data_IF_648985321559
#
_entry.id   IF_648985321559
#
_cell.length_a   1.000
_cell.length_b   1.000
_cell.length_c   1.000
_cell.angle_alpha   90.00
_cell.angle_beta   90.00
_cell.angle_gamma   90.00
#
_symmetry.space_group_name_H-M   'P 1'
#
loop_
_entity.id
_entity.type
_entity.pdbx_description
1 polymer ?
#
# COMPACT_ATOMS: atom_id res chain seq x y z
N UNK A 1 19.60 1.43 -17.87
CA UNK A 1 18.65 0.67 -16.30
C UNK A 1 19.52 1.24 -14.95
N UNK A 2 19.36 2.34 -14.54
CA UNK A 2 19.97 2.23 -13.39
C UNK A 2 19.60 1.65 -12.64
N UNK A 3 20.57 1.08 -11.42
CA UNK A 3 20.10 0.62 -10.13
C UNK A 3 20.20 1.32 -9.05
N UNK A 4 18.93 1.28 -8.29
CA UNK A 4 19.21 2.43 -7.50
C UNK A 4 20.21 2.27 -6.15
N UNK A 5 21.15 3.32 -5.54
CA UNK A 5 22.01 3.08 -4.72
C UNK A 5 21.29 2.93 -3.53
N UNK A 6 21.85 2.14 -2.43
CA UNK A 6 21.83 2.06 -0.71
C UNK A 6 20.38 3.48 -0.28
N UNK A 7 21.33 4.65 -0.71
CA UNK A 7 20.54 5.76 0.20
C UNK A 7 19.89 5.96 -0.86
N UNK A 8 18.91 6.03 -2.22
CA UNK A 8 17.86 5.93 -2.90
C UNK A 8 16.96 5.07 -2.83
N UNK A 9 17.19 3.73 -2.21
CA UNK A 9 16.41 2.97 -1.36
C UNK A 9 16.02 3.09 -0.56
N UNK A 10 16.88 3.62 0.69
CA UNK A 10 16.29 4.16 1.69
C UNK A 10 14.96 4.83 1.83
N UNK A 11 15.52 6.17 0.93
CA UNK A 11 14.60 7.26 0.62
C UNK A 11 13.30 6.74 0.31
N UNK A 12 13.31 5.49 -0.71
CA UNK A 12 12.11 4.81 -1.32
C UNK A 12 11.21 4.14 -0.13
N UNK A 13 11.75 3.41 0.10
CA UNK A 13 11.65 3.08 1.99
C UNK A 13 10.41 3.64 2.81
N UNK A 14 11.34 4.37 2.97
CA UNK A 14 10.46 5.67 3.73
C UNK A 14 9.95 6.23 3.35
N UNK A 15 9.63 6.80 2.40
CA UNK A 15 8.47 7.39 1.50
C UNK A 15 7.67 6.38 1.62
N UNK A 16 7.58 4.83 1.20
CA UNK A 16 6.42 4.12 1.23
C UNK A 16 6.34 3.98 2.92
N UNK A 17 6.73 3.98 3.21
CA UNK A 17 6.07 4.32 4.92
C UNK A 17 5.51 4.72 5.44
N UNK A 18 5.75 6.41 5.09
CA UNK A 18 5.13 7.04 5.34
C UNK A 18 3.57 7.16 5.13
N UNK A 19 3.73 6.70 4.00
CA UNK A 19 2.16 6.48 3.02
C UNK A 19 1.59 5.69 3.37
N UNK A 20 1.95 4.46 3.64
CA UNK A 20 1.38 3.62 4.34
C UNK A 20 0.88 3.76 5.57
N UNK A 21 1.56 4.05 6.74
CA UNK A 21 0.87 4.60 8.30
C UNK A 21 -0.03 5.67 7.84
N UNK A 22 -0.16 6.53 7.13
CA UNK A 22 -1.34 7.72 6.61
C UNK A 22 -2.16 6.71 5.91
N UNK A 23 -2.00 5.54 5.07
CA UNK A 23 -3.19 4.95 4.70
C UNK A 23 -4.38 4.06 5.74
N UNK A 24 -3.39 3.89 6.78
CA UNK A 24 -3.27 3.04 8.04
C UNK A 24 -4.64 3.42 9.12
N UNK A 25 -3.37 4.75 9.41
CA UNK A 25 -4.11 5.53 10.73
C UNK A 25 -5.94 6.42 9.74
N UNK A 26 -5.69 6.36 8.70
CA UNK A 26 -7.29 6.69 8.38
C UNK A 26 -8.17 5.76 7.47
N UNK A 27 -7.85 4.51 7.80
CA UNK A 27 -8.13 3.08 7.16
C UNK A 27 -9.10 2.72 7.55
N UNK A 28 -9.88 3.41 8.79
CA UNK A 28 -11.11 3.20 9.88
C UNK A 28 -11.73 4.76 9.69
N UNK A 29 -11.26 6.04 9.16
CA UNK A 29 -12.05 6.89 9.13
C UNK A 29 -12.83 7.38 8.05
N UNK A 30 -12.27 7.03 6.58
CA UNK A 30 -13.01 6.87 5.71
C UNK A 30 -13.75 5.72 5.45
N UNK A 31 -14.98 5.92 4.66
CA UNK A 31 -16.02 4.64 4.18
C UNK A 31 -15.55 4.53 2.55
N UNK A 32 -15.13 5.60 2.15
CA UNK A 32 -14.15 5.31 0.87
C UNK A 32 -13.25 5.19 0.49
N UNK A 33 -12.55 4.42 -0.47
CA UNK A 33 -11.14 4.77 -0.93
C UNK A 33 -10.40 5.56 -1.90
N UNK A 34 -12.01 6.94 -2.25
CA UNK A 34 -11.65 7.96 -2.45
C UNK A 34 -10.71 8.87 -1.87
N UNK A 35 -11.57 9.31 -0.60
CA UNK A 35 -11.39 9.65 0.62
C UNK A 35 -9.61 9.71 0.81
N UNK A 36 -9.36 8.52 1.39
CA UNK A 36 -8.25 7.74 1.50
C UNK A 36 -7.20 8.37 0.84
N UNK A 37 -7.25 8.05 -0.35
CA UNK A 37 -6.52 8.79 -1.59
C UNK A 37 -5.74 10.31 -1.42
N UNK A 38 -7.49 11.03 -1.18
CA UNK A 38 -7.27 12.44 -1.13
C UNK A 38 -6.35 13.15 -0.01
N UNK A 39 -6.55 12.25 1.38
CA UNK A 39 -5.53 12.80 2.82
C UNK A 39 -4.00 12.63 2.63
N UNK A 40 -3.85 11.01 1.88
CA UNK A 40 -2.52 10.93 1.57
C UNK A 40 -2.18 10.98 0.38
N UNK A 41 -2.71 12.00 -0.21
CA UNK A 41 -2.01 12.32 -2.09
C UNK A 41 -1.23 12.96 -1.85
N UNK A 42 -0.72 13.45 -0.71
CA UNK A 42 0.45 14.18 -0.62
C UNK A 42 1.86 13.64 -0.25
N UNK A 43 1.78 12.42 0.87
CA UNK A 43 2.78 11.07 0.92
C UNK A 43 2.71 10.33 -0.75
N UNK A 44 1.47 10.31 -1.41
CA UNK A 44 1.54 9.11 -2.53
C UNK A 44 2.94 9.65 -3.67
N UNK A 45 2.31 11.06 -4.19
CA UNK A 45 3.23 12.04 -4.87
C UNK A 45 4.32 11.96 -4.29
N UNK A 46 5.31 11.85 -3.15
CA UNK A 46 6.35 11.69 -2.67
C UNK A 46 6.92 10.40 -2.80
N UNK A 47 6.13 9.13 -2.44
CA UNK A 47 6.26 7.65 -2.84
C UNK A 47 6.67 7.81 -4.03
N UNK A 48 5.67 8.09 -4.83
CA UNK A 48 5.81 7.91 -6.77
C UNK A 48 7.51 8.28 -7.40
N UNK A 49 7.47 9.75 -6.69
CA UNK A 49 8.78 10.40 -6.77
C UNK A 49 9.90 9.42 -6.56
N UNK A 50 10.32 9.38 -5.46
CA UNK A 50 11.07 8.65 -4.98
C UNK A 50 11.29 7.14 -5.10
N UNK A 51 10.30 6.54 -5.49
CA UNK A 51 10.80 5.24 -6.24
C UNK A 51 10.27 4.53 -7.13
N UNK A 52 10.96 3.88 -7.93
CA UNK A 52 10.33 3.36 -9.29
C UNK A 52 9.01 2.87 -9.61
N UNK A 53 8.86 3.41 -10.88
CA UNK A 53 7.93 2.38 -10.83
C UNK A 53 7.43 1.35 -10.84
N UNK A 54 7.67 0.68 -11.21
CA UNK A 54 8.12 -1.11 -10.81
C UNK A 54 8.16 -1.86 -9.45
N UNK A 55 8.82 -0.56 -8.48
CA UNK A 55 8.66 -1.17 -6.85
C UNK A 55 7.23 -0.05 -6.75
N UNK A 56 6.87 0.64 -6.97
CA UNK A 56 5.88 1.40 -6.54
C UNK A 56 4.77 0.44 -6.89
N UNK A 57 4.36 -0.18 -7.96
CA UNK A 57 3.47 -1.21 -8.48
C UNK A 57 4.12 -2.35 -7.21
N UNK A 58 4.79 -3.17 -7.19
CA UNK A 58 5.40 -4.01 -6.68
C UNK A 58 4.83 -4.27 -5.02
N UNK A 59 5.24 -3.34 -4.35
CA UNK A 59 4.29 -2.68 -3.40
C UNK A 59 3.47 -2.24 -2.38
N UNK A 60 2.69 -1.67 -3.81
CA UNK A 60 0.94 -1.63 -4.21
C UNK A 60 0.29 -2.90 -3.68
N UNK A 61 0.72 -3.93 -4.68
CA UNK A 61 0.08 -4.94 -4.70
C UNK A 61 0.51 -6.08 -3.30
N UNK A 62 1.77 -5.98 -2.73
CA UNK A 62 2.16 -6.34 -1.33
C UNK A 62 1.16 -6.04 -0.75
N UNK A 63 0.90 -4.34 -0.37
CA UNK A 63 0.04 -3.92 0.83
C UNK A 63 -1.45 -5.04 0.61
N UNK A 64 -1.86 -4.59 -0.46
CA UNK A 64 -3.10 -4.90 -0.77
C UNK A 64 -3.29 -6.74 0.06
N UNK A 65 -2.43 -7.62 -0.49
CA UNK A 65 -2.29 -8.68 -0.18
C UNK A 65 -1.90 -8.83 1.23
N UNK A 66 -1.44 -8.08 1.89
CA UNK A 66 -1.03 -7.76 3.77
C UNK A 66 -2.63 -7.48 4.32
N UNK A 67 -3.60 -6.57 3.55
CA UNK A 67 -4.75 -6.53 4.10
C UNK A 67 -5.79 -7.54 3.88
N UNK A 68 -5.71 -7.98 2.73
CA UNK A 68 -6.42 -9.65 2.44
C UNK A 68 -6.05 -10.49 3.11
N UNK A 69 -4.85 -10.75 3.04
CA UNK A 69 -4.26 -11.89 4.95
C UNK A 69 -4.66 -11.69 5.63
N UNK A 70 -4.74 -9.97 6.74
CA UNK A 70 -5.29 -10.12 7.99
C UNK A 70 -6.67 -10.25 7.77
N UNK A 71 -7.47 -9.63 7.06
CA UNK A 71 -9.40 -10.20 6.99
C UNK A 71 -9.09 -11.62 6.76
N UNK A 72 -8.91 -11.85 5.79
CA UNK A 72 -9.26 -13.66 6.53
C UNK A 72 -8.20 -14.50 7.65
N UNK A 73 -7.39 -13.70 8.38
CA UNK A 73 -7.00 -14.55 9.40
C UNK A 73 -7.88 -13.78 10.81
N UNK A 74 -8.37 -12.82 10.62
CA UNK A 74 -9.40 -12.42 10.92
C UNK A 74 -10.82 -12.73 11.46
N UNK A 75 -11.39 -12.96 10.25
CA UNK A 75 -13.20 -13.40 9.48
C UNK A 75 -12.71 -14.73 8.98
N UNK A 76 -11.79 -15.48 8.96
CA UNK A 76 -11.99 -16.80 8.48
C UNK A 76 -12.40 -16.69 7.08
N UNK A 77 -11.41 -17.81 6.32
CA UNK A 77 -11.42 -17.99 5.27
C UNK A 77 -12.83 -18.84 4.72
N UNK A 78 -13.67 -17.98 3.56
CA UNK A 78 -14.52 -18.14 3.50
C UNK A 78 -14.35 -19.19 1.56
N UNK A 79 -15.01 -20.45 1.95
CA UNK A 79 -14.72 -21.17 0.39
C UNK A 79 -15.66 -21.04 -0.70
N UNK A 80 -14.84 -20.49 -1.68
CA UNK A 80 -15.47 -19.88 -2.88
C UNK A 80 -16.96 -21.19 -3.66
N UNK A 81 -16.63 -22.42 -3.13
CA UNK A 81 -17.23 -23.80 -3.35
C UNK A 81 -18.70 -23.92 -3.33
N UNK A 82 -19.08 -22.73 -2.90
CA UNK A 82 -21.00 -22.78 -2.41
C UNK A 82 -21.42 -22.38 -3.72
N UNK A 83 -21.17 -22.23 -4.97
CA UNK A 83 -21.70 -22.10 -6.19
C UNK A 83 -21.47 -23.19 -7.20
N UNK A 84 -23.00 -24.33 -6.53
CA UNK A 84 -22.64 -25.55 -7.47
C UNK A 84 -23.99 -25.49 -7.93
#
# INVERSE_FOLDING_TARGET
MSFPTREERAKCWGARDQYWDCLDKNSSAAKDQKDKNNVCAGFRKVYEESCSAQWVKHFDRKRNYLIFKEKIEKEGYEPLDSAK
#
